data_IF_684291326586
#
_entry.id   IF_684291326586
#
_cell.length_a   1.000
_cell.length_b   1.000
_cell.length_c   1.000
_cell.angle_alpha   90.00
_cell.angle_beta   90.00
_cell.angle_gamma   90.00
#
_symmetry.space_group_name_H-M   'P 1'
#
loop_
_entity.id
_entity.type
_entity.pdbx_description
1 polymer ?
#
# COMPACT_ATOMS: atom_id res chain seq x y z
N UNK A 1 3.80 5.04 -3.41
CA UNK A 1 4.21 5.15 -2.17
C UNK A 1 4.81 6.63 -1.93
N UNK A 2 6.37 6.82 -2.72
CA UNK A 2 6.59 8.13 -2.92
C UNK A 2 5.80 9.42 -2.96
N UNK A 3 5.08 9.01 -3.93
CA UNK A 3 3.86 10.65 -4.32
C UNK A 3 2.87 9.96 -3.45
N UNK A 4 2.33 9.34 -2.55
CA UNK A 4 1.56 9.44 -1.37
C UNK A 4 2.16 10.31 -0.41
N UNK A 5 3.56 10.29 0.12
CA UNK A 5 3.92 10.80 1.17
C UNK A 5 4.41 12.49 0.52
N UNK A 6 4.93 12.09 -0.46
CA UNK A 6 5.19 13.59 -1.54
C UNK A 6 4.68 14.96 -1.63
N UNK A 7 2.66 14.23 -2.30
CA UNK A 7 1.84 15.38 -2.22
C UNK A 7 1.67 15.90 -0.76
N UNK A 8 1.47 15.37 0.48
CA UNK A 8 1.22 16.33 1.50
C UNK A 8 2.38 17.08 1.89
N UNK A 9 3.58 17.09 1.38
CA UNK A 9 4.62 17.94 1.41
C UNK A 9 4.64 19.65 1.32
N UNK A 10 3.38 20.00 1.26
CA UNK A 10 2.77 21.49 0.85
C UNK A 10 2.33 21.22 -0.83
N UNK A 11 1.75 22.58 -0.88
CA UNK A 11 0.57 22.89 -2.12
C UNK A 11 0.76 24.04 -2.40
N UNK A 12 -0.25 24.40 -3.53
CA UNK A 12 -0.37 25.68 -4.08
C UNK A 12 -0.91 27.01 -3.11
N UNK A 13 -1.70 26.07 -2.23
CA UNK A 13 -2.81 27.28 -1.64
C UNK A 13 -1.99 26.76 -0.22
N UNK A 14 -1.12 25.95 0.46
CA UNK A 14 -0.78 25.36 1.45
C UNK A 14 0.64 25.38 1.60
N UNK A 15 1.53 26.26 1.13
CA UNK A 15 2.96 26.03 1.05
C UNK A 15 4.05 25.72 2.23
N UNK A 16 3.13 25.18 3.34
CA UNK A 16 4.07 24.67 4.22
C UNK A 16 5.10 23.79 3.92
N UNK A 17 5.74 23.25 4.72
CA UNK A 17 6.57 22.04 4.25
C UNK A 17 6.52 20.82 4.62
N UNK A 18 5.39 20.44 6.22
CA UNK A 18 4.74 19.60 5.98
C UNK A 18 3.41 20.32 7.33
N UNK A 19 2.49 20.43 6.08
CA UNK A 19 1.00 20.73 6.21
C UNK A 19 0.42 19.39 7.26
N UNK A 20 0.78 18.31 7.02
CA UNK A 20 -0.18 16.69 7.44
C UNK A 20 0.47 17.07 8.64
N UNK A 21 1.50 16.77 9.25
CA UNK A 21 2.04 17.31 11.12
C UNK A 21 1.52 18.65 11.22
N UNK A 22 0.93 19.58 10.91
CA UNK A 22 0.78 20.75 11.34
C UNK A 22 -0.90 20.03 11.33
N UNK A 23 -1.63 19.45 10.63
CA UNK A 23 -3.28 19.21 10.47
C UNK A 23 -3.09 18.16 11.78
N UNK A 24 -2.42 16.88 11.96
CA UNK A 24 -2.71 15.82 13.28
C UNK A 24 -2.25 17.12 14.32
N UNK A 25 -1.51 17.92 14.50
CA UNK A 25 -1.39 18.58 15.99
C UNK A 25 -2.24 20.00 16.07
N UNK A 26 -2.76 20.13 14.92
CA UNK A 26 -3.98 21.75 15.20
C UNK A 26 -4.61 21.23 14.55
N UNK A 27 -6.06 20.31 14.13
CA UNK A 27 -7.00 20.26 13.88
C UNK A 27 -7.39 18.92 14.60
N UNK A 28 -9.44 19.48 14.33
CA UNK A 28 -10.08 18.22 15.41
C UNK A 28 -10.16 17.07 14.96
N UNK A 29 -9.58 16.84 13.72
CA UNK A 29 -9.40 15.65 13.00
C UNK A 29 -10.02 14.13 13.78
N UNK A 30 -10.33 13.15 13.79
CA UNK A 30 -10.49 12.46 14.42
C UNK A 30 -9.87 11.21 13.28
N UNK A 31 -9.60 11.53 12.58
CA UNK A 31 -8.80 10.66 11.61
C UNK A 31 -8.08 11.05 10.28
N UNK A 32 -6.69 11.18 10.29
CA UNK A 32 -5.50 11.32 9.16
C UNK A 32 -4.65 10.35 8.43
N UNK A 33 -4.77 10.21 7.60
CA UNK A 33 -4.00 9.05 6.83
C UNK A 33 -3.92 9.52 5.73
N UNK A 34 -2.83 8.41 4.75
CA UNK A 34 -2.86 8.48 3.46
C UNK A 34 -1.86 6.98 3.52
N UNK A 35 -2.68 6.41 2.11
CA UNK A 35 -2.04 4.46 2.05
C UNK A 35 -2.12 4.34 0.78
N UNK A 36 -1.14 4.04 0.31
CA UNK A 36 -1.15 3.52 -1.02
C UNK A 36 -1.10 1.98 -1.25
N UNK A 37 -2.01 1.04 -2.21
CA UNK A 37 -2.11 -0.09 -2.55
C UNK A 37 -1.33 -0.16 -4.06
N UNK A 38 -1.94 -1.72 -4.03
CA UNK A 38 -1.12 -2.03 -5.62
C UNK A 38 -2.02 -1.54 -6.70
N UNK A 39 -3.42 -1.25 -6.55
CA UNK A 39 -4.10 -0.21 -7.63
C UNK A 39 -4.72 1.06 -7.20
N UNK A 40 -4.74 1.44 -5.75
CA UNK A 40 -4.90 2.79 -5.92
C UNK A 40 -3.82 3.68 -4.46
N UNK A 41 -4.05 4.66 -4.55
CA UNK A 41 -3.89 5.44 -3.23
C UNK A 41 -5.09 6.46 -2.71
N UNK A 42 -4.91 6.34 -1.09
CA UNK A 42 -6.39 6.55 -0.63
C UNK A 42 -5.76 7.52 0.29
N UNK A 43 -6.28 9.11 0.20
CA UNK A 43 -6.22 9.70 1.01
C UNK A 43 -7.57 10.45 1.83
N UNK A 44 -8.19 9.45 3.24
CA UNK A 44 -8.55 9.57 4.28
C UNK A 44 -8.41 10.59 5.41
N UNK A 45 -9.62 11.42 5.46
CA UNK A 45 -9.94 12.67 6.61
C UNK A 45 -11.18 12.58 7.22
N UNK A 46 -11.37 12.40 8.75
CA UNK A 46 -12.38 12.35 9.70
C UNK A 46 -12.44 13.62 10.29
N UNK A 47 -13.47 14.21 10.24
CA UNK A 47 -13.65 15.38 11.61
C UNK A 47 -14.82 15.17 12.24
N UNK A 48 -15.97 14.99 13.62
CA UNK A 48 -16.46 15.38 14.24
C UNK A 48 -17.13 17.08 14.10
N UNK A 49 -16.41 18.15 13.45
CA UNK A 49 -16.69 19.22 13.16
C UNK A 49 -16.41 19.91 11.70
N UNK A 50 -17.39 20.38 11.57
CA UNK A 50 -18.10 20.41 9.75
C UNK A 50 -17.19 21.42 9.51
N UNK A 51 -16.75 22.28 10.03
CA UNK A 51 -15.74 23.77 10.04
C UNK A 51 -14.63 23.14 9.70
N UNK A 52 -13.90 21.77 10.82
CA UNK A 52 -12.75 21.33 10.20
C UNK A 52 -12.23 20.36 9.65
N UNK A 53 -13.88 19.70 9.19
CA UNK A 53 -14.05 18.78 7.87
C UNK A 53 -13.63 19.95 6.77
N UNK A 54 -14.29 20.59 6.78
CA UNK A 54 -14.28 21.66 5.06
C UNK A 54 -12.57 21.72 5.18
N UNK A 55 -11.78 22.09 6.39
CA UNK A 55 -10.43 22.51 6.01
C UNK A 55 -9.66 21.76 5.53
N UNK A 56 -10.10 20.53 6.07
CA UNK A 56 -9.33 19.47 5.69
C UNK A 56 -9.39 18.95 4.31
N UNK A 57 -10.84 18.89 4.19
CA UNK A 57 -10.97 18.52 2.51
C UNK A 57 -10.45 19.31 1.78
N UNK A 58 -10.19 21.07 1.98
CA UNK A 58 -10.14 21.81 1.28
C UNK A 58 -7.51 21.86 1.16
N UNK A 59 -7.70 21.49 2.36
CA UNK A 59 -5.93 20.74 2.34
C UNK A 59 -5.68 19.93 1.53
N UNK A 60 -6.33 18.62 1.94
CA UNK A 60 -5.63 17.38 1.13
C UNK A 60 -6.38 17.29 -0.62
N UNK A 61 -7.58 18.51 -0.80
CA UNK A 61 -7.51 18.49 -2.20
C UNK A 61 -6.58 18.92 -3.08
N UNK A 62 -6.07 20.45 -2.26
CA UNK A 62 -5.19 20.85 -3.25
C UNK A 62 -3.48 20.13 -2.90
N UNK A 63 -3.63 19.60 -2.00
CA UNK A 63 -2.29 18.81 -1.92
C UNK A 63 -2.63 17.44 -2.98
N UNK A 64 -3.15 17.40 -2.88
CA UNK A 64 -3.08 15.43 -3.98
C UNK A 64 -3.31 16.53 -5.33
N UNK A 65 -4.07 17.07 -5.87
CA UNK A 65 -4.27 17.65 -7.36
C UNK A 65 -3.04 19.36 -8.06
N UNK A 66 -2.77 19.76 -7.03
CA UNK A 66 -1.74 21.24 -6.86
C UNK A 66 -0.51 20.82 -6.23
N UNK A 67 0.36 19.59 -5.84
CA UNK A 67 1.16 19.75 -4.83
C UNK A 67 2.59 20.23 -5.78
N UNK A 68 3.19 20.62 -4.42
CA UNK A 68 4.60 21.35 -4.82
C UNK A 68 5.76 20.25 -5.44
N UNK A 69 5.56 19.62 -5.61
CA UNK A 69 6.62 18.69 -6.45
C UNK A 69 7.20 18.54 -7.34
N UNK A 70 6.40 19.56 -8.58
CA UNK A 70 6.46 20.26 -9.53
C UNK A 70 7.76 21.72 -9.30
N UNK A 71 7.89 22.07 -7.95
CA UNK A 71 8.55 23.14 -8.20
C UNK A 71 9.74 23.30 -7.16
N UNK A 72 9.77 21.51 -6.38
CA UNK A 72 10.70 21.42 -5.32
C UNK A 72 11.35 19.74 -5.38
N UNK A 73 12.30 20.14 -6.15
CA UNK A 73 12.55 18.73 -6.15
C UNK A 73 13.27 17.56 -5.07
N UNK A 74 13.33 18.67 -3.96
CA UNK A 74 13.30 18.27 -2.86
C UNK A 74 12.73 17.36 -1.92
N UNK A 75 11.55 17.70 -1.92
CA UNK A 75 10.34 16.86 -2.17
C UNK A 75 11.08 15.50 -2.22
N UNK A 76 11.07 15.43 -3.24
CA UNK A 76 11.08 13.66 -4.11
C UNK A 76 12.49 13.51 -3.58
N UNK A 77 13.66 14.37 -3.24
CA UNK A 77 15.00 13.49 -2.25
C UNK A 77 14.68 12.99 -1.12
N UNK A 78 13.67 13.85 -0.42
CA UNK A 78 13.47 13.68 0.78
C UNK A 78 12.69 12.73 1.23
N UNK A 79 11.75 12.46 0.65
CA UNK A 79 10.40 11.36 0.29
C UNK A 79 11.08 10.22 0.33
N UNK A 80 11.53 9.79 -1.36
CA UNK A 80 11.71 8.90 -2.14
C UNK A 80 13.58 8.04 -1.60
N UNK A 81 14.44 8.82 -2.16
CA UNK A 81 15.73 8.48 -2.34
C UNK A 81 16.66 9.60 -2.46
N UNK A 82 17.62 9.39 -1.57
CA UNK A 82 19.01 10.95 -2.08
C UNK A 82 20.22 9.67 -1.78
N UNK A 83 21.30 10.49 -2.10
CA UNK A 83 22.85 9.71 -1.68
C UNK A 83 23.12 10.83 -0.66
N UNK A 84 23.51 10.43 0.81
CA UNK A 84 24.09 10.49 1.37
C UNK A 84 25.36 10.80 2.14
N UNK A 85 26.12 11.69 2.59
CA UNK A 85 27.53 11.46 3.09
C UNK A 85 27.62 12.36 4.85
N UNK A 86 27.42 11.16 5.65
CA UNK A 86 27.52 11.75 6.73
C UNK A 86 28.77 12.20 6.97
N UNK A 87 30.02 12.12 6.60
CA UNK A 87 31.31 12.47 7.18
C UNK A 87 32.24 12.49 5.74
N UNK A 88 33.22 13.39 6.06
CA UNK A 88 33.84 12.83 4.36
C UNK A 88 35.04 11.45 4.57
N UNK A 89 34.98 10.85 5.24
CA UNK A 89 35.52 9.54 5.47
C UNK A 89 34.39 8.10 5.55
N UNK A 90 32.95 8.82 5.83
CA UNK A 90 32.19 7.48 5.61
C UNK A 90 31.82 7.54 4.07
N UNK A 91 31.08 6.01 3.92
CA UNK A 91 30.78 5.84 2.57
C UNK A 91 29.34 6.49 2.39
N UNK A 92 29.24 6.70 0.80
CA UNK A 92 28.16 6.59 0.44
C UNK A 92 27.34 5.91 0.42
N UNK A 93 26.23 6.01 1.15
CA UNK A 93 24.68 5.51 0.98
C UNK A 93 23.39 6.04 0.45
N UNK A 94 22.46 5.55 0.46
CA UNK A 94 21.06 5.49 0.01
C UNK A 94 20.28 5.60 1.58
N UNK A 95 19.73 7.21 1.49
CA UNK A 95 18.80 7.85 2.12
C UNK A 95 17.17 8.34 1.74
N UNK A 96 16.19 8.29 2.66
CA UNK A 96 15.16 8.65 2.33
C UNK A 96 14.06 8.16 3.11
N UNK A 97 13.11 8.82 3.22
CA UNK A 97 11.86 8.55 4.15
C UNK A 97 11.25 7.19 3.69
N UNK A 98 11.09 6.83 2.57
CA UNK A 98 10.48 5.75 1.94
C UNK A 98 11.13 4.82 1.80
N UNK A 99 12.22 5.05 1.40
CA UNK A 99 13.57 4.22 1.18
C UNK A 99 14.06 3.35 2.53
N UNK A 100 14.01 4.25 3.53
CA UNK A 100 14.44 3.38 4.64
C UNK A 100 13.24 2.74 5.32
N UNK A 101 11.74 3.54 5.24
CA UNK A 101 10.61 2.40 5.95
C UNK A 101 10.35 1.31 5.03
N UNK A 102 11.02 1.30 3.32
CA UNK A 102 10.84 -0.29 2.93
C UNK A 102 12.00 -1.06 3.47
N UNK A 103 13.38 -0.35 3.22
CA UNK A 103 14.37 -1.38 3.97
C UNK A 103 14.16 -2.05 5.58
N UNK A 104 13.23 -1.30 6.48
CA UNK A 104 12.78 -1.74 7.18
C UNK A 104 11.95 -2.68 7.00
N UNK A 105 10.76 -2.98 6.27
CA UNK A 105 9.99 -3.70 6.02
C UNK A 105 10.45 -5.09 5.12
N UNK A 106 11.29 -5.21 4.13
CA UNK A 106 12.13 -6.25 3.78
C UNK A 106 13.44 -6.57 4.73
N UNK A 107 13.02 -6.29 6.15
CA UNK A 107 13.71 -7.14 6.94
C UNK A 107 12.87 -8.02 8.08
N UNK A 108 11.25 -7.97 7.39
CA UNK A 108 10.79 -9.40 8.32
C UNK A 108 10.25 -10.18 6.84
N UNK A 109 10.87 -11.66 7.27
CA UNK A 109 10.43 -12.76 6.84
C UNK A 109 8.80 -12.72 6.35
N UNK A 110 8.13 -12.22 6.82
CA UNK A 110 6.52 -12.45 6.78
C UNK A 110 6.75 -11.74 4.94
N UNK A 111 6.83 -10.42 5.41
CA UNK A 111 7.02 -9.67 4.18
C UNK A 111 7.84 -9.84 3.44
N UNK A 112 8.43 -10.34 3.23
CA UNK A 112 9.57 -11.12 2.37
C UNK A 112 9.15 -12.02 1.37
N UNK A 113 7.81 -13.20 2.14
CA UNK A 113 6.87 -14.41 1.83
C UNK A 113 5.80 -13.48 1.40
N UNK A 114 5.16 -12.62 1.75
CA UNK A 114 4.28 -11.71 0.76
C UNK A 114 4.35 -11.19 -0.17
N UNK A 115 5.23 -10.42 -0.42
CA UNK A 115 6.46 -9.90 -1.81
C UNK A 115 6.28 -11.27 -3.02
N UNK A 116 7.02 -11.83 -2.35
CA UNK A 116 7.09 -13.20 -3.14
C UNK A 116 5.97 -14.08 -3.70
N UNK A 117 5.00 -14.23 -2.56
CA UNK A 117 3.42 -14.94 -3.05
C UNK A 117 3.22 -13.76 -4.06
N UNK A 118 2.94 -12.09 -3.88
CA UNK A 118 2.22 -11.65 -4.88
C UNK A 118 2.83 -10.98 -6.43
N UNK A 119 4.04 -11.71 -5.89
CA UNK A 119 5.19 -11.43 -7.60
C UNK A 119 4.85 -12.89 -8.47
N UNK A 120 4.70 -13.96 -7.72
CA UNK A 120 4.44 -15.17 -8.25
C UNK A 120 3.16 -15.17 -8.71
N UNK A 121 2.32 -14.80 -7.48
CA UNK A 121 0.30 -14.77 -8.22
C UNK A 121 -0.06 -13.86 -8.76
N UNK A 122 0.41 -12.77 -9.49
CA UNK A 122 0.40 -11.86 -10.52
C UNK A 122 1.44 -11.02 -10.80
N UNK A 123 2.51 -11.77 -11.70
CA UNK A 123 3.65 -11.67 -12.78
C UNK A 123 3.28 -10.16 -13.78
N UNK A 124 2.23 -10.51 -14.02
CA UNK A 124 1.86 -9.30 -15.14
C UNK A 124 0.79 -8.46 -15.20
N UNK A 125 0.14 -8.59 -13.68
CA UNK A 125 -0.27 -6.78 -13.07
C UNK A 125 0.46 -5.98 -12.55
N UNK A 126 -0.58 -5.19 -12.19
CA UNK A 126 0.25 -4.17 -10.84
C UNK A 126 -0.02 -4.96 -9.47
N UNK A 127 -0.56 -5.68 -9.67
CA UNK A 127 -0.53 -6.70 -8.43
C UNK A 127 0.74 -7.70 -7.88
N UNK A 128 1.16 -8.34 -8.99
CA UNK A 128 3.06 -8.43 -9.02
C UNK A 128 3.65 -7.37 -8.87
N UNK A 129 4.08 -6.14 -8.73
CA UNK A 129 4.61 -5.12 -7.92
C UNK A 129 4.07 -4.79 -6.61
N UNK A 130 5.50 -4.60 -5.77
CA UNK A 130 5.54 -4.25 -4.35
C UNK A 130 4.79 -2.47 -4.34
N UNK A 131 3.85 -2.33 -4.02
CA UNK A 131 2.94 -1.02 -3.77
C UNK A 131 3.96 0.02 -2.84
N UNK A 132 4.25 -0.46 -1.82
CA UNK A 132 5.61 0.16 -0.58
C UNK A 132 6.84 0.52 -1.40
N UNK A 133 7.30 -0.21 -2.98
CA UNK A 133 8.48 -0.11 -3.48
C UNK A 133 9.56 -1.15 -2.75
N UNK A 134 10.14 -1.93 -3.78
CA UNK A 134 11.01 -2.93 -3.44
C UNK A 134 12.40 -1.56 -3.02
N UNK A 135 13.23 -1.93 -2.17
CA UNK A 135 14.60 -1.29 -2.07
C UNK A 135 15.45 -0.84 -2.86
N UNK A 136 15.19 -2.18 -3.30
CA UNK A 136 16.36 -2.49 -4.44
C UNK A 136 16.31 -1.58 -5.76
N UNK A 137 15.13 -1.50 -5.86
CA UNK A 137 14.59 -0.60 -7.40
C UNK A 137 14.00 0.72 -7.13
N UNK A 138 13.74 1.22 -5.51
CA UNK A 138 13.59 2.81 -5.41
C UNK A 138 14.78 3.80 -6.12
N UNK A 139 15.85 3.90 -5.80
CA UNK A 139 17.00 4.16 -6.23
C UNK A 139 17.33 4.41 -7.78
N UNK A 140 16.39 3.23 -8.41
CA UNK A 140 16.46 3.87 -9.59
C UNK A 140 15.15 4.65 -10.34
N UNK A 141 14.37 5.15 -9.35
CA UNK A 141 13.38 6.00 -10.13
C UNK A 141 14.48 7.66 -10.05
N UNK A 142 13.65 7.87 -11.10
CA UNK A 142 13.95 9.37 -11.26
C UNK A 142 13.05 10.81 -10.98
N UNK A 143 13.37 11.84 -10.75
CA UNK A 143 12.54 12.53 -10.69
C UNK A 143 11.61 12.53 -11.39
N UNK A 144 11.53 13.18 -13.03
CA UNK A 144 10.99 13.28 -14.25
C UNK A 144 10.04 11.86 -14.05
N UNK A 145 10.57 10.47 -13.48
CA UNK A 145 9.41 9.59 -13.88
C UNK A 145 8.53 9.77 -12.66
N UNK A 146 8.81 10.21 -11.75
CA UNK A 146 7.89 10.36 -10.48
C UNK A 146 7.02 11.33 -11.16
N UNK A 147 7.23 12.73 -11.73
CA UNK A 147 6.44 13.84 -11.93
C UNK A 147 5.53 13.03 -13.14
N UNK A 148 6.29 12.06 -14.06
CA UNK A 148 5.43 11.60 -15.17
C UNK A 148 4.44 10.79 -14.35
N UNK A 149 4.34 9.98 -13.69
CA UNK A 149 3.00 9.50 -12.88
C UNK A 149 2.07 10.21 -12.16
N UNK A 150 2.20 11.24 -11.59
CA UNK A 150 1.63 12.12 -10.99
C UNK A 150 0.70 12.88 -11.66
N UNK A 151 1.35 13.27 -12.84
CA UNK A 151 0.74 14.05 -14.32
C UNK A 151 -0.02 13.05 -14.72
N UNK A 152 0.00 11.27 -15.13
CA UNK A 152 -0.42 10.78 -15.58
C UNK A 152 -2.18 10.05 -15.08
N UNK A 153 -1.63 9.85 -13.41
CA UNK A 153 -2.49 9.07 -12.89
C UNK A 153 -3.37 10.21 -11.87
N UNK A 154 -3.15 10.86 -11.28
CA UNK A 154 -3.16 12.01 -10.31
C UNK A 154 -4.31 13.13 -10.72
N UNK A 155 -5.51 12.66 -11.81
CA UNK A 155 -6.11 13.67 -12.21
C UNK A 155 -7.56 12.97 -11.94
N UNK A 156 -8.50 14.45 -11.53
CA UNK A 156 -10.00 14.04 -11.07
C UNK A 156 -10.56 12.74 -11.79
N UNK A 157 -10.22 12.77 -13.22
CA UNK A 157 -11.17 11.92 -14.04
C UNK A 157 -10.71 10.44 -14.04
N UNK A 158 -9.76 10.45 -12.66
CA UNK A 158 -9.26 8.89 -12.64
C UNK A 158 -9.29 9.04 -11.00
N UNK A 159 -10.36 9.99 -10.33
CA UNK A 159 -10.49 9.49 -8.90
C UNK A 159 -11.87 9.21 -8.87
N UNK A 160 -12.13 8.73 -7.28
CA UNK A 160 -13.09 8.91 -6.60
C UNK A 160 -13.17 9.97 -5.63
N UNK A 161 -13.67 10.62 -5.23
CA UNK A 161 -14.19 11.82 -4.00
C UNK A 161 -15.64 10.94 -3.19
N UNK A 162 -15.23 10.03 -2.33
CA UNK A 162 -16.15 9.62 -1.40
C UNK A 162 -15.94 10.51 -0.14
N UNK A 163 -17.50 11.05 -0.10
CA UNK A 163 -18.09 11.79 1.20
C UNK A 163 -19.13 11.08 2.18
N UNK A 164 -19.13 10.81 3.40
CA UNK A 164 -19.45 10.22 3.90
C UNK A 164 -19.96 11.37 5.60
N UNK A 165 -21.27 11.42 5.48
CA UNK A 165 -21.71 11.90 7.00
C UNK A 165 -22.97 12.89 7.39
N UNK A 166 -22.92 13.54 8.42
CA UNK A 166 -24.26 14.75 8.47
C UNK A 166 -23.48 15.95 7.94
N UNK A 167 -23.73 15.95 6.71
CA UNK A 167 -22.92 17.24 6.45
C UNK A 167 -23.82 17.99 5.29
N UNK A 168 -23.97 19.58 5.00
CA UNK A 168 -24.17 20.11 4.01
C UNK A 168 -23.80 19.55 3.16
N UNK A 169 -24.22 18.66 1.79
CA UNK A 169 -23.61 18.10 0.87
C UNK A 169 -23.54 18.58 -0.04
N UNK A 170 -24.54 19.52 -0.71
CA UNK A 170 -25.02 20.14 -1.70
C UNK A 170 -23.88 21.84 -1.97
N UNK A 171 -23.26 21.86 -0.01
CA UNK A 171 -22.34 23.25 0.06
C UNK A 171 -21.04 22.57 -0.05
N UNK A 172 -20.67 21.00 -0.04
CA UNK A 172 -19.57 20.57 -0.23
C UNK A 172 -19.23 19.85 -1.42
N UNK A 173 -20.00 19.62 -2.46
CA UNK A 173 -20.21 19.16 -3.49
C UNK A 173 -20.03 20.58 -4.76
N UNK A 174 -20.51 21.87 -4.44
CA UNK A 174 -20.53 22.72 -4.70
C UNK A 174 -19.13 23.52 -4.91
N UNK A 175 -18.38 23.24 -3.47
CA UNK A 175 -17.14 23.64 -2.94
C UNK A 175 -16.34 23.27 -3.63
N UNK A 176 -16.46 21.51 -3.75
CA UNK A 176 -15.04 20.74 -4.65
C UNK A 176 -14.95 21.29 -6.64
N UNK A 177 -16.60 21.20 -6.59
CA UNK A 177 -16.35 21.82 -8.50
C UNK A 177 -16.20 22.85 -8.41
N UNK A 178 -16.58 24.18 -7.93
CA UNK A 178 -15.67 25.28 -8.16
C UNK A 178 -14.51 25.67 -8.11
N UNK A 179 -14.03 25.05 -6.40
CA UNK A 179 -12.38 24.99 -6.37
C UNK A 179 -11.51 24.33 -7.02
N UNK A 180 -11.79 22.90 -7.46
CA UNK A 180 -10.87 22.33 -7.70
C UNK A 180 -11.46 21.70 -9.03
N UNK A 181 -12.61 20.71 -9.20
CA UNK A 181 -12.50 19.92 -9.98
C UNK A 181 -13.31 20.42 -11.55
N UNK A 182 -14.18 21.70 -11.73
CA UNK A 182 -14.15 22.90 -13.03
C UNK A 182 -13.15 23.25 -13.91
N UNK A 183 -11.77 23.29 -12.92
CA UNK A 183 -10.78 23.74 -13.26
C UNK A 183 -9.86 22.25 -14.45
N UNK A 184 -10.42 21.37 -14.52
CA UNK A 184 -10.15 20.32 -15.15
C UNK A 184 -10.55 20.44 -16.47
N UNK A 185 -10.14 19.49 -17.57
CA UNK A 185 -10.95 19.21 -18.85
C UNK A 185 -10.91 17.35 -18.35
N UNK A 186 -11.95 16.92 -19.31
CA UNK A 186 -12.12 15.64 -18.95
C UNK A 186 -11.00 14.83 -19.63
N UNK A 187 -9.79 14.30 -19.07
CA UNK A 187 -8.84 12.92 -18.94
C UNK A 187 -9.18 11.58 -19.28
N UNK A 188 -8.76 11.12 -20.69
CA UNK A 188 -9.11 9.38 -20.33
C UNK A 188 -7.59 8.76 -19.92
N UNK A 189 -8.04 7.94 -18.96
CA UNK A 189 -6.60 7.64 -18.42
C UNK A 189 -6.78 6.22 -18.37
N UNK A 190 -5.95 5.33 -18.81
CA UNK A 190 -5.89 4.04 -18.85
C UNK A 190 -5.26 3.72 -17.48
N UNK A 191 -6.15 3.11 -16.56
CA UNK A 191 -5.83 2.41 -15.19
C UNK A 191 -6.81 1.47 -15.07
N UNK A 192 -7.64 0.92 -16.40
CA UNK A 192 -7.76 -0.59 -16.02
C UNK A 192 -7.17 -1.41 -15.23
N UNK A 193 -7.24 -2.55 -14.67
CA UNK A 193 -6.70 -3.46 -14.35
C UNK A 193 -6.90 -4.63 -14.83
N UNK A 194 -6.35 -5.26 -15.39
CA UNK A 194 -6.47 -6.76 -16.05
C UNK A 194 -6.63 -7.70 -14.85
N UNK A 195 -7.10 -8.41 -15.07
CA UNK A 195 -7.05 -10.04 -14.24
C UNK A 195 -5.87 -10.51 -14.83
N UNK A 196 -4.84 -11.10 -13.67
CA UNK A 196 -4.25 -12.76 -13.88
C UNK A 196 -4.73 -13.35 -14.97
N UNK A 197 -4.13 -14.05 -15.85
CA UNK A 197 -4.47 -14.91 -16.26
C UNK A 197 -3.84 -16.69 -15.40
N UNK A 198 -4.80 -17.15 -15.59
CA UNK A 198 -4.44 -18.71 -14.35
C UNK A 198 -3.33 -19.22 -15.09
N UNK A 199 -2.40 -19.92 -14.04
CA UNK A 199 -1.25 -20.37 -14.66
C UNK A 199 -1.87 -22.31 -15.08
N UNK A 200 -1.00 -23.25 -15.86
CA UNK A 200 -1.51 -24.16 -16.05
C UNK A 200 -1.38 -25.55 -15.43
N UNK A 201 -0.27 -25.22 -14.43
CA UNK A 201 -0.02 -25.87 -13.03
C UNK A 201 0.72 -24.92 -11.95
N UNK A 202 0.52 -25.62 -10.98
CA UNK A 202 1.08 -24.53 -9.45
C UNK A 202 2.28 -24.57 -9.99
N UNK A 203 2.89 -23.38 -9.24
CA UNK A 203 3.77 -22.78 -9.43
C UNK A 203 4.91 -22.68 -7.95
N UNK A 204 6.10 -23.76 -8.22
CA UNK A 204 6.77 -23.88 -7.10
C UNK A 204 7.94 -23.29 -7.01
N UNK A 205 7.89 -22.24 -5.52
CA UNK A 205 9.03 -20.71 -5.46
C UNK A 205 9.92 -21.41 -4.02
N UNK A 206 11.10 -21.81 -4.01
CA UNK A 206 11.94 -21.43 -3.27
C UNK A 206 12.37 -20.67 -3.28
N UNK A 207 13.00 -19.58 -2.04
CA UNK A 207 14.10 -18.30 -1.45
C UNK A 207 14.43 -18.59 -0.26
N UNK A 208 15.93 -17.98 0.03
CA UNK A 208 16.32 -18.13 1.34
C UNK A 208 15.72 -16.50 1.45
N UNK A 209 15.79 -16.37 2.99
CA UNK A 209 16.07 -15.20 3.56
C UNK A 209 17.42 -15.05 4.58
N UNK A 210 17.66 -13.68 4.48
CA UNK A 210 18.36 -13.59 5.95
C UNK A 210 17.69 -13.78 7.31
N UNK A 211 18.25 -14.26 8.20
CA UNK A 211 18.33 -14.66 9.81
C UNK A 211 19.36 -13.28 11.01
N UNK A 212 19.14 -13.80 11.67
CA UNK A 212 20.39 -13.11 13.13
C UNK A 212 21.33 -13.95 12.90
N UNK A 213 22.02 -13.10 13.43
CA UNK A 213 23.60 -13.80 13.49
C UNK A 213 23.07 -14.76 14.74
N UNK A 214 22.22 -14.79 15.85
CA UNK A 214 22.30 -15.37 16.75
C UNK A 214 21.06 -16.20 16.54
N UNK A 215 20.35 -15.95 15.47
CA UNK A 215 19.06 -17.33 15.31
C UNK A 215 19.72 -18.23 14.65
N UNK A 216 19.50 -19.64 14.81
CA UNK A 216 19.74 -21.33 14.06
C UNK A 216 18.95 -21.03 12.82
N UNK A 217 19.21 -21.74 11.65
CA UNK A 217 18.39 -22.19 10.99
C UNK A 217 17.52 -23.14 10.93
N UNK A 218 17.57 -23.68 12.45
CA UNK A 218 16.36 -25.11 12.61
C UNK A 218 14.72 -24.00 12.72
N UNK A 219 14.23 -25.02 12.44
CA UNK A 219 12.86 -24.57 12.58
C UNK A 219 12.47 -22.82 12.30
N UNK A 220 13.29 -22.30 11.28
CA UNK A 220 12.92 -20.89 10.79
C UNK A 220 12.65 -21.04 8.94
N UNK A 221 11.73 -22.43 8.68
CA UNK A 221 11.65 -22.50 7.73
C UNK A 221 9.81 -21.90 7.39
N UNK A 222 9.57 -21.09 6.40
CA UNK A 222 8.06 -20.88 6.32
C UNK A 222 7.83 -21.38 5.07
N UNK A 223 6.57 -22.19 5.40
CA UNK A 223 6.22 -22.88 4.11
C UNK A 223 4.35 -21.94 3.71
N UNK A 224 4.32 -21.99 2.43
CA UNK A 224 3.26 -21.36 1.85
C UNK A 224 2.47 -21.88 0.98
N UNK A 225 1.16 -22.24 0.85
CA UNK A 225 0.30 -22.50 -0.35
C UNK A 225 -0.61 -21.22 -0.29
N UNK A 226 -0.78 -20.72 -1.74
CA UNK A 226 -1.81 -19.72 -1.95
C UNK A 226 -2.57 -20.34 -3.18
N UNK A 227 -3.52 -19.57 -3.17
CA UNK A 227 -4.45 -19.74 -4.29
C UNK A 227 -5.17 -18.35 -4.58
N UNK A 228 -5.55 -18.29 -5.84
CA UNK A 228 -6.30 -17.06 -6.20
C UNK A 228 -7.83 -17.84 -6.27
N UNK A 229 -8.67 -17.33 -5.72
CA UNK A 229 -10.16 -17.69 -5.66
C UNK A 229 -10.85 -16.64 -6.26
N UNK A 230 -11.25 -16.57 -7.66
CA UNK A 230 -12.43 -15.91 -8.17
C UNK A 230 -11.38 -14.15 -8.67
N UNK A 231 -13.26 -13.38 -8.23
CA UNK A 231 -13.00 -11.95 -8.58
C UNK A 231 -13.84 -11.60 -7.37
N UNK A 232 -13.45 -10.51 -6.98
CA UNK A 232 -13.87 -9.69 -5.87
C UNK A 232 -15.08 -9.07 -5.70
N UNK A 233 -15.64 -8.71 -7.08
CA UNK A 233 -16.90 -8.29 -7.65
C UNK A 233 -18.16 -9.25 -7.44
N UNK A 234 -17.82 -10.43 -7.25
CA UNK A 234 -18.21 -11.19 -6.73
C UNK A 234 -18.20 -11.73 -5.42
N UNK A 235 -19.47 -10.96 -4.87
CA UNK A 235 -19.70 -10.75 -3.49
C UNK A 235 -20.49 -12.32 -2.64
N UNK A 236 -20.64 -12.99 -3.15
CA UNK A 236 -21.34 -14.81 -2.67
C UNK A 236 -19.93 -15.10 -2.85
N UNK A 237 -19.14 -15.45 -3.66
CA UNK A 237 -17.49 -15.72 -3.12
C UNK A 237 -17.16 -15.56 -2.47
N UNK A 238 -16.82 -14.19 -2.28
CA UNK A 238 -16.52 -13.52 -0.82
C UNK A 238 -16.30 -13.92 0.32
N UNK A 239 -18.11 -13.57 0.31
CA UNK A 239 -18.42 -13.84 1.79
C UNK A 239 -18.37 -16.01 1.91
N UNK A 240 -18.46 -16.70 1.16
CA UNK A 240 -18.22 -17.74 1.20
C UNK A 240 -16.51 -17.63 2.08
N UNK A 241 -15.96 -17.35 1.11
CA UNK A 241 -14.01 -17.78 1.44
C UNK A 241 -14.28 -16.54 2.60
N UNK A 242 -15.03 -15.43 3.09
CA UNK A 242 -14.65 -15.13 4.87
C UNK A 242 -14.95 -16.42 5.92
N UNK A 243 -16.05 -16.88 5.37
CA UNK A 243 -16.86 -17.51 5.94
C UNK A 243 -15.97 -19.23 6.44
N UNK A 244 -15.11 -19.48 4.90
CA UNK A 244 -14.60 -20.92 5.21
C UNK A 244 -12.67 -20.57 5.67
N UNK A 245 -12.26 -19.32 5.78
CA UNK A 245 -11.23 -18.45 6.24
C UNK A 245 -11.15 -18.54 8.01
N UNK A 246 -12.44 -17.75 8.04
CA UNK A 246 -12.68 -18.40 9.61
C UNK A 246 -13.39 -19.81 10.46
N UNK A 247 -14.05 -20.48 9.83
CA UNK A 247 -14.12 -21.79 10.16
C UNK A 247 -12.94 -22.88 9.86
N UNK A 248 -12.24 -22.92 9.00
CA UNK A 248 -10.91 -23.98 8.68
C UNK A 248 -9.68 -23.00 9.47
N UNK A 249 -9.57 -21.85 9.70
CA UNK A 249 -7.93 -21.35 10.24
C UNK A 249 -8.26 -20.14 11.20
N UNK A 250 -9.44 -19.44 11.51
CA UNK A 250 -9.24 -18.51 12.83
C UNK A 250 -10.51 -18.99 13.85
N UNK A 251 -10.98 -19.53 13.58
CA UNK A 251 -12.15 -20.47 14.82
C UNK A 251 -10.89 -21.01 15.95
N UNK A 252 -11.30 -21.26 17.34
CA UNK A 252 -10.84 -21.30 18.22
C UNK A 252 -11.26 -23.13 18.07
N UNK A 253 -10.07 -24.16 17.91
CA UNK A 253 -10.01 -25.24 17.28
C UNK A 253 -10.10 -25.63 15.72
N UNK A 254 -10.05 -24.51 14.99
CA UNK A 254 -9.84 -24.76 13.52
C UNK A 254 -9.63 -26.06 12.86
N UNK A 255 -10.26 -26.69 12.34
CA UNK A 255 -9.51 -28.16 11.81
C UNK A 255 -8.47 -27.91 11.08
N UNK A 256 -8.50 -27.42 9.94
CA UNK A 256 -7.31 -27.04 9.17
C UNK A 256 -5.70 -26.49 9.34
N UNK A 257 -6.30 -25.80 10.80
CA UNK A 257 -5.36 -25.01 11.73
C UNK A 257 -4.77 -26.43 12.34
N UNK A 258 -5.61 -26.95 12.90
CA UNK A 258 -5.25 -28.25 14.18
C UNK A 258 -4.36 -28.93 13.62
N UNK A 259 -4.74 -29.45 12.33
CA UNK A 259 -4.69 -31.10 11.43
C UNK A 259 -3.44 -30.79 10.88
N UNK A 260 -2.81 -29.43 10.41
CA UNK A 260 -1.34 -29.11 10.69
C UNK A 260 -0.70 -28.94 11.28
N UNK A 261 -1.09 -28.63 12.85
CA UNK A 261 -0.14 -28.54 14.01
C UNK A 261 0.10 -30.25 14.87
N UNK A 262 -0.72 -30.53 14.85
CA UNK A 262 -0.72 -32.03 15.06
C UNK A 262 -0.25 -32.85 14.27
N UNK A 263 0.12 -32.67 12.73
CA UNK A 263 1.04 -33.03 11.66
C UNK A 263 2.19 -32.59 12.19
N UNK A 264 2.67 -31.45 12.95
CA UNK A 264 4.07 -31.29 13.32
C UNK A 264 4.62 -30.58 11.93
N UNK A 265 3.73 -29.68 11.33
CA UNK A 265 3.71 -28.18 10.10
C UNK A 265 4.09 -27.33 10.52
N UNK A 266 5.34 -26.81 11.08
CA UNK A 266 5.51 -25.91 11.52
C UNK A 266 4.97 -25.73 13.20
N UNK A 267 5.62 -24.81 14.06
CA UNK A 267 4.68 -24.21 14.86
C UNK A 267 3.50 -23.37 15.42
N UNK A 268 3.33 -22.52 14.45
CA UNK A 268 2.24 -21.49 14.09
C UNK A 268 1.73 -21.53 12.98
N UNK A 269 0.75 -21.80 12.70
CA UNK A 269 -0.41 -21.48 11.43
C UNK A 269 -0.93 -20.35 11.29
N UNK A 270 -0.76 -19.50 10.32
CA UNK A 270 -1.38 -18.53 9.76
C UNK A 270 -1.91 -18.49 8.48
N UNK A 271 -2.36 -17.16 7.74
CA UNK A 271 -3.26 -17.21 6.49
C UNK A 271 -4.86 -16.79 6.74
N UNK A 272 -4.93 -16.91 5.76
CA UNK A 272 -6.80 -16.61 5.67
C UNK A 272 -7.03 -15.83 3.99
N UNK A 273 -7.96 -15.25 4.06
CA UNK A 273 -8.60 -14.58 2.87
C UNK A 273 -8.32 -13.46 3.08
N UNK A 274 -8.20 -12.87 1.57
CA UNK A 274 -7.35 -11.41 1.65
C UNK A 274 -8.23 -11.12 0.41
N UNK A 275 -9.31 -9.93 0.64
CA UNK A 275 -10.23 -9.54 -0.60
C UNK A 275 -9.46 -8.57 -1.48
N UNK A 276 -8.73 -7.55 -0.51
CA UNK A 276 -7.96 -6.57 -1.22
C UNK A 276 -7.56 -6.45 -2.56
N UNK A 277 -7.25 -7.57 -3.75
CA UNK A 277 -7.26 -7.28 -5.02
C UNK A 277 -8.58 -7.55 -5.36
N UNK A 278 -8.42 -6.93 -6.83
CA UNK A 278 -9.20 -7.86 -7.83
C UNK A 278 -9.60 -9.40 -8.10
N UNK A 279 -8.41 -9.83 -7.93
CA UNK A 279 -8.51 -11.21 -7.77
C UNK A 279 -7.91 -11.82 -5.52
N UNK A 280 -9.03 -12.05 -5.09
CA UNK A 280 -8.43 -12.52 -3.95
C UNK A 280 -8.09 -13.58 -3.99
N UNK A 281 -7.25 -13.74 -2.64
CA UNK A 281 -6.10 -14.50 -2.40
C UNK A 281 -6.48 -15.47 -1.32
N UNK A 282 -6.65 -16.99 -0.88
CA UNK A 282 -6.85 -17.59 0.10
C UNK A 282 -5.26 -18.51 0.23
N UNK A 283 -4.92 -18.09 1.34
CA UNK A 283 -3.36 -18.17 1.71
C UNK A 283 -3.79 -19.28 3.16
N UNK A 284 -2.60 -20.02 2.89
CA UNK A 284 -2.28 -21.19 4.17
C UNK A 284 -0.47 -21.19 4.77
N UNK A 285 0.20 -20.70 5.90
CA UNK A 285 1.30 -20.24 6.03
C UNK A 285 1.28 -20.97 7.34
N UNK A 286 2.30 -22.24 7.18
CA UNK A 286 2.77 -22.77 8.36
C UNK A 286 4.44 -21.87 8.61
N UNK A 287 4.57 -21.60 9.77
CA UNK A 287 5.70 -20.40 10.75
C UNK A 287 6.49 -21.57 10.93
N UNK A 288 8.26 -21.48 11.50
CA UNK A 288 8.71 -22.03 11.99
C UNK A 288 8.85 -23.54 11.79
N UNK A 289 8.70 -24.09 10.57
CA UNK A 289 8.43 -25.40 10.39
C UNK A 289 10.20 -25.79 9.93
N UNK A 290 10.53 -26.89 9.82
CA UNK A 290 11.41 -27.29 10.11
C UNK A 290 11.36 -27.80 8.15
N UNK A 291 12.84 -27.72 7.63
CA UNK A 291 13.24 -27.77 6.42
C UNK A 291 13.15 -29.24 5.56
N UNK A 292 13.28 -30.42 7.01
CA UNK A 292 13.30 -31.35 6.10
C UNK A 292 12.09 -32.31 6.55
#
# INVERSE_FOLDING_TARGET
HILEHSVLCGSDKFPLKDPFVELVKGSLNTFLNAMTYPDKTVYPVASCNDKDFHNLMDVYMDAVLHPNIYKEEKIFRQEGWHYELESKDAPLIYNGVVYNEMKGAYSSPESILDSVTQKTLFPDTCYGKDSGGDPVYIPELSYEKFLDFHKTYYHPSNSYIYLYGNMDMEEKLAFLDEHYLSHFDYLDVDSVIQEQKAFGACQDVTLEYPVAENEGEEDNTYLSYNMVVGNAADSQMAMAFEVLDYALLSAPGAPLKQALIDAGIGKDIMGGFDNSPLQPIFSVVAKNANKE
#
